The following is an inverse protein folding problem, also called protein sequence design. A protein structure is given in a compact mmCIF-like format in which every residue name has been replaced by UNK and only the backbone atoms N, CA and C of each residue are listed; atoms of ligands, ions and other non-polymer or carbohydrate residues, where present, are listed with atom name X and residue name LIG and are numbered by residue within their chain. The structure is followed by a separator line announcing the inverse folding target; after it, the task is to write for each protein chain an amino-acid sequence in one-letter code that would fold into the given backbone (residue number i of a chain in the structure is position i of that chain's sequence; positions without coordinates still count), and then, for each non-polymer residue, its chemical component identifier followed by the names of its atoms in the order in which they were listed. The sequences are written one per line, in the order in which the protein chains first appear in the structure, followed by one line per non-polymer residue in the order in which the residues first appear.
data_IF_285479943498
#
_entry.id   IF_285479943498
#
_cell.length_a   1.000
_cell.length_b   1.000
_cell.length_c   1.000
_cell.angle_alpha   90.00
_cell.angle_beta   90.00
_cell.angle_gamma   90.00
#
_symmetry.space_group_name_H-M   'P 1'
#
loop_
_entity.id
_entity.type
_entity.pdbx_description
1 polymer ?
#
# COMPACT_ATOMS: atom_id res chain seq x y z
N UNK A 1 -11.39 4.81 -24.13
CA UNK A 1 -11.77 5.27 -22.89
C UNK A 1 -10.60 5.26 -21.90
N UNK A 2 -9.60 5.27 -21.57
CA UNK A 2 -8.41 5.41 -20.72
C UNK A 2 -8.23 4.09 -19.88
N UNK A 3 -7.24 3.60 -20.83
CA UNK A 3 -5.88 2.55 -20.24
C UNK A 3 -4.82 3.21 -19.16
N UNK A 4 -4.90 4.39 -18.70
CA UNK A 4 -3.97 5.21 -17.96
C UNK A 4 -3.55 4.45 -16.41
N UNK A 5 -5.01 4.17 -16.08
CA UNK A 5 -4.58 3.93 -14.62
C UNK A 5 -3.93 2.47 -14.28
N UNK A 6 -3.60 1.24 -14.97
CA UNK A 6 -3.10 0.20 -14.49
C UNK A 6 -1.57 0.44 -14.52
N UNK A 7 -0.93 1.19 -15.40
CA UNK A 7 0.47 1.62 -15.82
C UNK A 7 1.04 2.46 -14.70
N UNK A 8 0.68 3.50 -13.71
CA UNK A 8 0.61 4.39 -12.85
C UNK A 8 0.73 3.63 -11.43
N UNK A 9 -0.56 2.25 -11.17
CA UNK A 9 -0.28 1.50 -9.65
C UNK A 9 0.89 0.56 -10.40
N UNK A 10 1.07 -0.11 -11.25
CA UNK A 10 2.88 -1.03 -12.06
C UNK A 10 3.63 -0.29 -11.27
N UNK A 11 3.74 1.03 -11.72
CA UNK A 11 4.93 1.40 -11.44
C UNK A 11 5.36 2.67 -9.97
N UNK A 12 4.42 2.67 -9.27
CA UNK A 12 3.96 3.07 -8.02
C UNK A 12 4.17 1.30 -6.84
N UNK A 13 3.97 0.02 -7.57
CA UNK A 13 4.56 -1.43 -7.15
C UNK A 13 5.92 -1.71 -7.23
N UNK A 14 6.75 -1.32 -8.38
CA UNK A 14 7.93 -0.85 -8.85
C UNK A 14 8.91 -0.06 -7.56
N UNK A 15 8.54 1.07 -7.15
CA UNK A 15 9.63 1.87 -6.68
C UNK A 15 8.97 1.02 -5.23
N UNK A 16 7.67 0.83 -5.01
CA UNK A 16 8.01 -0.12 -3.44
C UNK A 16 8.87 -1.14 -3.16
N UNK A 17 8.47 -1.91 -4.55
CA UNK A 17 9.37 -3.18 -4.01
C UNK A 17 11.08 -2.83 -4.52
N UNK A 18 11.25 -1.45 -4.81
CA UNK A 18 12.77 -1.24 -5.23
C UNK A 18 13.20 -0.36 -4.05
N UNK A 19 12.10 0.50 -3.22
CA UNK A 19 12.26 1.38 -1.46
C UNK A 19 12.69 0.09 -1.01
N UNK A 20 11.85 -0.97 -0.54
CA UNK A 20 11.80 -2.52 0.46
C UNK A 20 12.89 -2.98 0.35
N UNK A 21 13.39 -3.05 -1.01
CA UNK A 21 15.05 -3.88 -1.27
C UNK A 21 15.91 -3.15 -0.69
N UNK A 22 15.90 -1.76 -1.13
CA UNK A 22 17.08 -0.65 -0.61
C UNK A 22 17.05 -0.86 0.71
N UNK A 23 15.55 -0.80 1.56
CA UNK A 23 15.77 -0.49 3.09
C UNK A 23 16.35 -2.16 4.19
N UNK A 24 16.14 -2.98 2.83
CA UNK A 24 16.68 -4.45 3.63
C UNK A 24 17.87 -4.56 2.93
N UNK A 25 18.63 -4.14 2.05
CA UNK A 25 19.88 -4.02 1.79
C UNK A 25 21.04 -2.90 2.71
N UNK A 26 20.19 -2.14 2.79
CA UNK A 26 21.02 -1.34 3.68
C UNK A 26 21.20 -1.28 5.73
N UNK A 27 19.80 -1.84 6.12
CA UNK A 27 19.32 -1.42 7.53
C UNK A 27 19.44 -3.15 7.97
N UNK A 28 18.94 -4.16 7.08
CA UNK A 28 19.21 -5.71 7.72
C UNK A 28 20.98 -5.74 7.98
N UNK A 29 21.75 -5.62 7.32
CA UNK A 29 23.25 -6.11 7.88
C UNK A 29 23.57 -5.48 8.77
N UNK A 30 23.18 -3.90 8.71
CA UNK A 30 23.37 -3.45 10.51
C UNK A 30 22.42 -3.51 11.44
N UNK A 31 21.34 -4.24 11.08
CA UNK A 31 20.70 -4.87 12.44
C UNK A 31 19.94 -3.82 13.03
N UNK A 32 19.69 -3.05 12.38
CA UNK A 32 19.02 -1.65 13.38
C UNK A 32 16.95 -1.90 12.51
N UNK A 33 16.99 -3.28 12.07
CA UNK A 33 15.53 -3.79 11.93
C UNK A 33 15.64 -5.25 12.14
N UNK A 34 14.22 -5.35 12.51
CA UNK A 34 13.80 -6.82 12.12
C UNK A 34 13.54 -7.19 10.46
N UNK A 35 13.79 -7.46 9.43
CA UNK A 35 13.42 -7.63 8.26
C UNK A 35 12.49 -8.52 8.04
N UNK A 36 11.91 -9.49 8.85
CA UNK A 36 10.88 -9.81 8.61
C UNK A 36 9.82 -9.12 8.90
N UNK A 37 9.59 -7.89 10.14
CA UNK A 37 8.90 -7.10 10.16
C UNK A 37 8.55 -6.11 9.26
N UNK A 38 9.63 -5.98 8.70
CA UNK A 38 9.88 -4.69 7.27
C UNK A 38 8.96 -4.92 6.16
N UNK A 39 9.42 -6.56 6.00
CA UNK A 39 8.65 -7.35 4.63
C UNK A 39 7.36 -7.20 4.59
N UNK A 40 6.62 -7.98 6.34
CA UNK A 40 5.38 -7.97 6.40
C UNK A 40 4.68 -6.50 6.02
N UNK A 41 4.77 -5.65 7.02
CA UNK A 41 4.38 -4.51 6.87
C UNK A 41 4.37 -3.45 5.79
N UNK A 42 5.18 -3.93 5.18
CA UNK A 42 5.56 -3.57 3.62
C UNK A 42 4.74 -4.68 2.37
N UNK A 43 4.88 -5.41 2.90
CA UNK A 43 3.80 -6.84 2.07
C UNK A 43 2.43 -6.19 2.39
N UNK A 44 1.80 -6.34 3.50
CA UNK A 44 0.47 -5.94 3.77
C UNK A 44 -0.28 -4.61 3.37
N UNK A 45 1.00 -3.85 2.92
CA UNK A 45 0.96 -2.23 2.49
C UNK A 45 0.53 -2.47 0.99
N UNK A 46 1.80 -3.35 0.25
CA UNK A 46 1.29 -3.50 -0.95
C UNK A 46 0.08 -4.01 -1.71
N UNK A 47 -0.22 -5.51 -0.37
CA UNK A 47 -1.76 -5.92 -1.04
C UNK A 47 -2.38 -5.18 -0.71
N UNK A 48 -2.70 -4.41 0.31
CA UNK A 48 -3.47 -3.23 0.42
C UNK A 48 -4.02 -2.36 -0.57
N UNK A 49 -2.61 -2.04 -1.44
CA UNK A 49 -2.86 -0.72 -2.41
C UNK A 49 -3.32 -1.87 -3.85
N UNK A 50 -3.12 -2.94 -4.02
CA UNK A 50 -3.32 -3.24 -4.85
C UNK A 50 -4.52 -4.21 -5.03
N UNK A 51 -5.19 -4.29 -3.94
CA UNK A 51 -6.82 -4.80 -3.46
C UNK A 51 -7.79 -3.37 -3.78
N UNK A 52 -6.98 -1.99 -3.11
CA UNK A 52 -7.77 -0.88 -3.19
C UNK A 52 -7.88 -0.50 -4.51
N UNK A 53 -6.79 -0.68 -5.42
CA UNK A 53 -7.06 -0.43 -6.86
C UNK A 53 -7.94 -1.54 -7.63
N UNK A 54 -8.05 -2.89 -7.44
CA UNK A 54 -9.02 -3.55 -7.96
C UNK A 54 -10.45 -3.36 -7.42
N UNK A 55 -10.78 -2.73 -6.33
CA UNK A 55 -11.80 -2.61 -5.54
C UNK A 55 -12.80 -1.62 -6.23
N UNK A 56 -11.57 -0.57 -6.02
CA UNK A 56 -12.13 0.91 -6.88
C UNK A 56 -12.15 0.55 -8.66
N UNK A 57 -11.87 -0.53 -9.26
CA UNK A 57 -11.82 -0.57 -10.45
C UNK A 57 -12.79 -1.47 -11.19
N UNK A 58 -13.92 -2.46 -9.75
CA UNK A 58 -14.27 -3.49 -9.85
C UNK A 58 -15.67 -3.34 -9.25
N UNK A 59 -15.84 -2.98 -8.17
CA UNK A 59 -16.57 -2.75 -6.71
C UNK A 59 -17.15 -0.92 -7.17
N UNK A 60 -16.37 0.00 -6.68
CA UNK A 60 -16.61 1.50 -6.92
C UNK A 60 -17.13 2.09 -8.19
N UNK A 61 -16.02 1.77 -9.29
CA UNK A 61 -16.59 2.45 -10.63
C UNK A 61 -18.41 2.06 -10.98
N UNK A 62 -18.87 0.73 -11.03
CA UNK A 62 -19.59 0.24 -11.62
C UNK A 62 -21.16 0.81 -10.38
N UNK A 63 -20.68 0.83 -9.65
CA UNK A 63 -21.50 1.23 -8.55
C UNK A 63 -21.63 2.95 -7.80
N UNK A 64 -20.90 3.99 -8.50
CA UNK A 64 -21.03 4.82 -8.79
C UNK A 64 -21.40 5.73 -10.16
N UNK A 65 -21.24 4.43 -11.22
CA UNK A 65 -22.22 4.70 -12.31
C UNK A 65 -23.50 4.05 -12.19
N UNK A 66 -24.36 3.87 -11.00
CA UNK A 66 -25.65 3.61 -10.26
C UNK A 66 -26.19 4.12 -9.49
N UNK A 67 -25.25 5.44 -8.84
CA UNK A 67 -25.85 6.29 -7.63
C UNK A 67 -25.69 5.60 -6.50
N UNK A 68 -24.84 4.94 -6.35
CA UNK A 68 -24.90 3.66 -5.14
C UNK A 68 -23.77 4.28 -4.28
N UNK A 69 -23.55 5.50 -4.03
CA UNK A 69 -22.63 6.23 -3.56
C UNK A 69 -22.33 5.29 -1.49
N UNK A 70 -23.52 5.10 -0.87
CA UNK A 70 -23.45 4.56 0.14
C UNK A 70 -22.70 2.96 0.43
N UNK A 71 -22.78 2.71 -0.43
CA UNK A 71 -22.36 1.07 -0.87
C UNK A 71 -21.08 0.92 -0.84
N UNK A 72 -20.06 1.74 -1.83
CA UNK A 72 -18.93 2.81 -1.56
C UNK A 72 -18.20 2.92 -0.04
N UNK A 73 -18.74 3.75 0.25
CA UNK A 73 -18.71 4.23 1.52
C UNK A 73 -18.59 3.07 3.01
N UNK A 74 -19.70 2.43 2.53
CA UNK A 74 -19.71 1.15 3.59
C UNK A 74 -18.31 -0.18 3.43
N UNK A 75 -18.18 -0.35 2.27
CA UNK A 75 -17.21 -1.31 1.97
C UNK A 75 -15.68 -0.57 2.09
N UNK A 76 -15.57 0.72 2.14
CA UNK A 76 -14.36 1.19 3.08
C UNK A 76 -13.84 1.37 3.98
N UNK A 77 -15.18 1.41 4.96
CA UNK A 77 -15.33 1.52 6.20
C UNK A 77 -15.21 0.24 6.68
N UNK A 78 -15.71 -1.14 5.97
CA UNK A 78 -15.46 -2.46 6.30
C UNK A 78 -13.97 -2.63 6.01
N UNK A 79 -13.08 -2.20 5.27
CA UNK A 79 -11.90 -2.80 4.94
C UNK A 79 -11.31 -2.42 5.67
N UNK A 80 -11.05 -0.75 5.89
CA UNK A 80 -10.47 -0.25 7.25
C UNK A 80 -10.71 -0.51 8.82
N UNK A 81 -12.02 -1.24 8.93
CA UNK A 81 -11.90 -2.05 10.47
C UNK A 81 -11.57 -3.80 10.33
N UNK A 82 -11.34 -4.11 8.77
CA UNK A 82 -10.99 -5.16 9.05
C UNK A 82 -9.20 -5.12 8.56
N UNK A 83 -8.36 -4.17 7.85
CA UNK A 83 -7.56 -3.69 8.48
C UNK A 83 -6.84 -3.38 9.53
N UNK A 84 -7.67 -2.96 10.16
CA UNK A 84 -7.07 -2.71 11.93
C UNK A 84 -7.17 -3.76 12.48
N UNK A 85 -7.95 -4.87 12.18
CA UNK A 85 -7.79 -5.94 13.06
C UNK A 85 -6.81 -7.03 13.02
N UNK A 86 -6.50 -6.97 11.39
CA UNK A 86 -5.53 -7.62 10.86
C UNK A 86 -4.32 -7.71 11.92
N UNK A 87 -3.82 -5.81 11.36
CA UNK A 87 -2.66 -5.19 12.05
C UNK A 87 -2.79 -5.15 13.79
N UNK A 88 -3.37 -5.24 14.24
CA UNK A 88 -3.82 -5.68 15.55
C UNK A 88 -3.15 -6.87 15.93
N UNK A 89 -3.99 -7.96 15.53
CA UNK A 89 -3.76 -9.32 15.22
C UNK A 89 -2.47 -9.27 15.07
N UNK A 90 -1.60 -8.86 13.22
CA UNK A 90 -0.17 -8.37 13.53
C UNK A 90 0.97 -8.23 14.81
N UNK A 91 0.78 -7.41 14.78
CA UNK A 91 1.45 -6.84 16.03
C UNK A 91 1.21 -7.43 17.64
N UNK A 92 0.27 -7.47 18.24
CA UNK A 92 -0.27 -8.87 19.34
C UNK A 92 -0.03 -10.01 19.00
N UNK A 93 -0.27 -10.46 17.98
CA UNK A 93 0.32 -11.96 17.94
C UNK A 93 1.65 -12.49 17.29
N UNK A 94 2.10 -11.75 16.40
CA UNK A 94 3.82 -12.14 16.40
C UNK A 94 4.66 -11.30 17.15
N UNK A 95 4.29 -10.74 17.69
CA UNK A 95 5.59 -10.05 18.45
C UNK A 95 6.40 -9.05 17.11
N UNK A 96 5.81 -8.80 16.34
CA UNK A 96 6.78 -7.91 15.13
C UNK A 96 7.02 -6.55 15.60
N UNK A 97 8.65 -6.19 15.78
CA UNK A 97 8.71 -4.83 15.86
C UNK A 97 7.99 -3.67 15.02
N UNK A 98 7.15 -2.90 15.99
CA UNK A 98 6.56 -2.06 15.10
C UNK A 98 6.89 -1.40 14.23
N UNK A 99 8.48 -0.87 14.79
CA UNK A 99 8.95 0.39 14.06
C UNK A 99 9.25 -0.50 12.80
N UNK A 100 9.80 -1.21 12.45
CA UNK A 100 10.18 -2.20 11.36
C UNK A 100 8.98 -2.77 10.29
N UNK A 101 8.09 -2.76 11.05
CA UNK A 101 6.64 -2.69 10.35
C UNK A 101 6.54 -1.65 9.75
N UNK A 102 5.97 -0.45 10.86
CA UNK A 102 5.37 1.02 10.40
C UNK A 102 6.92 1.77 8.90
N UNK A 103 8.09 1.29 9.20
CA UNK A 103 8.94 1.30 8.04
C UNK A 103 8.53 0.83 6.49
N UNK A 104 8.64 -0.15 6.58
CA UNK A 104 7.97 -1.04 5.61
C UNK A 104 6.28 -0.94 5.26
N UNK A 105 5.73 0.02 6.24
CA UNK A 105 4.02 0.23 5.84
C UNK A 105 4.92 1.38 5.18
N UNK A 106 5.64 2.60 5.32
CA UNK A 106 5.97 3.71 4.81
C UNK A 106 6.50 3.65 3.67
N UNK A 107 7.15 2.61 3.30
CA UNK A 107 7.55 2.57 1.87
C UNK A 107 6.96 2.55 0.58
N UNK A 108 5.66 2.67 1.03
CA UNK A 108 4.28 2.61 -0.47
C UNK A 108 4.03 3.94 -0.27
N UNK A 109 3.71 5.10 0.63
CA UNK A 109 3.67 6.19 0.98
C UNK A 109 4.79 7.33 -0.16
N UNK A 110 5.79 6.82 0.20
CA UNK A 110 7.00 7.24 -0.62
C UNK A 110 6.75 6.85 -2.24
N UNK A 111 6.69 5.52 -2.24
CA UNK A 111 6.57 5.40 -3.78
C UNK A 111 5.76 6.48 -4.31
N UNK A 112 4.60 6.16 -3.79
CA UNK A 112 3.08 7.22 -4.50
C UNK A 112 3.80 8.31 -4.55
N UNK A 113 4.54 8.87 -3.45
CA UNK A 113 5.14 10.71 -3.41
C UNK A 113 6.08 10.69 -4.38
N UNK A 114 7.21 9.63 -4.88
CA UNK A 114 8.27 9.40 -5.73
C UNK A 114 7.49 10.08 -7.25
N UNK A 115 6.56 8.64 -7.02
CA UNK A 115 5.55 9.02 -8.54
C UNK A 115 4.64 10.21 -9.15
N UNK A 116 4.08 10.36 -7.84
CA UNK A 116 3.41 11.84 -8.13
C UNK A 116 4.18 13.06 -8.70
N UNK A 117 5.57 13.00 -7.76
CA UNK A 117 6.28 14.13 -8.37
C UNK A 117 6.98 13.92 -9.44
N UNK A 118 7.23 13.18 -10.17
CA UNK A 118 7.71 12.66 -11.31
C UNK A 118 6.34 12.76 -12.60
N UNK A 119 5.42 12.50 -12.32
CA UNK A 119 4.46 12.72 -12.66
C UNK A 119 4.13 14.21 -13.08
N UNK A 120 4.20 15.23 -11.96
CA UNK A 120 4.17 16.59 -12.10
C UNK A 120 5.01 17.27 -12.82
N UNK A 121 6.82 16.61 -13.12
CA UNK A 121 7.75 17.30 -13.74
C UNK A 121 7.63 17.32 -14.90
N UNK A 122 6.95 15.79 -15.62
CA UNK A 122 6.59 15.35 -16.69
C UNK A 122 5.16 16.29 -17.89
N UNK A 123 4.33 17.36 -16.92
CA UNK A 123 3.29 17.95 -17.08
C UNK A 123 3.71 19.73 -17.61
N UNK A 124 4.88 19.69 -16.86
CA UNK A 124 5.49 21.19 -16.39
C UNK A 124 5.95 21.27 -18.36
#
# INVERSE_FOLDING_TARGET
MTTAVPVTIVRIELWHAGLLAVLLGILAPLKIIEPWALLIGGGFMGANFFLLAYGVRWVLTPLAGRGRVKAGVCLLVLKFLLFLGLLTTLVFRFELDAVSFALGFSTLLAAIFIETLRAAEMRG
#
